data_IF_130251897368
#
_entry.id   IF_130251897368
#
_cell.length_a   1.000
_cell.length_b   1.000
_cell.length_c   1.000
_cell.angle_alpha   90.00
_cell.angle_beta   90.00
_cell.angle_gamma   90.00
#
_symmetry.space_group_name_H-M   'P 1'
#
loop_
_entity.id
_entity.type
_entity.pdbx_description
1 polymer ?
#
# COMPACT_ATOMS: atom_id res chain seq x y z
N UNK A 1 93.08 35.12 -43.33
CA UNK A 1 93.91 34.25 -42.70
C UNK A 1 93.60 33.80 -41.46
N UNK A 2 93.64 33.15 -40.95
CA UNK A 2 93.87 32.81 -39.01
C UNK A 2 92.65 32.62 -38.43
N UNK A 3 91.87 31.77 -37.93
CA UNK A 3 92.03 30.96 -36.50
C UNK A 3 91.85 32.02 -34.89
N UNK A 4 90.54 31.25 -34.42
CA UNK A 4 90.77 31.12 -32.78
C UNK A 4 89.24 30.05 -32.38
N UNK A 5 89.56 29.81 -30.98
CA UNK A 5 89.25 27.83 -30.82
C UNK A 5 88.54 27.38 -29.39
N UNK A 6 87.51 26.83 -29.56
CA UNK A 6 87.15 25.67 -28.46
C UNK A 6 85.99 25.64 -28.04
N UNK A 7 85.41 24.74 -27.46
CA UNK A 7 83.96 24.60 -26.74
C UNK A 7 84.48 23.22 -26.36
N UNK A 8 83.99 22.77 -24.65
CA UNK A 8 83.63 21.61 -24.46
C UNK A 8 82.79 20.75 -24.03
N UNK A 9 82.08 19.71 -23.76
CA UNK A 9 80.86 19.33 -23.12
C UNK A 9 81.37 17.75 -22.25
N UNK A 10 80.11 17.24 -21.00
CA UNK A 10 79.69 17.88 -20.22
C UNK A 10 78.97 16.43 -19.36
N UNK A 11 78.71 16.40 -18.05
CA UNK A 11 78.47 15.20 -17.29
C UNK A 11 76.72 14.49 -17.09
N UNK A 12 75.98 13.71 -17.18
CA UNK A 12 75.35 13.84 -16.40
C UNK A 12 75.16 12.83 -15.23
N UNK A 13 74.48 13.13 -14.57
CA UNK A 13 74.09 12.61 -13.53
C UNK A 13 72.56 12.52 -12.86
N UNK A 14 71.76 11.71 -12.83
CA UNK A 14 70.19 11.48 -12.69
C UNK A 14 69.64 11.22 -11.37
N UNK A 15 68.46 11.93 -10.68
CA UNK A 15 68.03 11.14 -9.23
C UNK A 15 66.86 12.18 -9.12
N UNK A 16 65.71 11.85 -8.42
CA UNK A 16 64.09 11.92 -8.80
C UNK A 16 63.65 12.94 -8.77
N UNK A 17 62.83 13.67 -9.88
CA UNK A 17 61.85 14.76 -8.45
C UNK A 17 60.69 14.81 -9.72
N UNK A 18 59.66 14.36 -9.24
CA UNK A 18 58.51 15.19 -9.34
C UNK A 18 57.38 14.87 -10.44
N UNK A 19 56.59 14.19 -10.24
CA UNK A 19 55.01 15.25 -10.93
C UNK A 19 54.03 13.92 -10.87
N UNK A 20 53.35 13.20 -10.30
CA UNK A 20 51.82 14.17 -9.38
C UNK A 20 51.07 13.39 -10.41
N UNK A 21 50.08 12.45 -9.76
CA UNK A 21 48.95 11.84 -10.06
C UNK A 21 47.83 12.07 -9.38
N UNK A 22 46.77 12.80 -10.47
CA UNK A 22 45.23 13.29 -10.32
C UNK A 22 44.92 12.36 -9.91
N UNK A 23 44.30 11.79 -8.54
CA UNK A 23 43.77 11.49 -7.91
C UNK A 23 42.08 12.05 -8.15
N UNK A 24 41.71 11.92 -9.18
CA UNK A 24 40.19 12.51 -8.70
C UNK A 24 39.39 11.74 -7.93
N UNK A 25 39.09 12.33 -6.46
CA UNK A 25 37.77 11.66 -5.61
C UNK A 25 36.74 12.36 -6.19
N UNK A 26 36.62 11.25 -6.90
CA UNK A 26 34.31 11.49 -6.79
C UNK A 26 33.92 11.16 -5.65
N UNK A 27 33.47 12.15 -5.38
CA UNK A 27 32.92 12.29 -3.82
C UNK A 27 31.40 11.70 -4.25
N UNK A 28 31.11 10.62 -4.34
CA UNK A 28 29.52 10.05 -4.78
C UNK A 28 28.96 10.97 -3.81
N UNK A 29 28.50 12.07 -3.26
CA UNK A 29 27.29 12.75 -2.76
C UNK A 29 26.23 11.29 -3.35
N UNK A 30 25.84 10.11 -2.56
CA UNK A 30 24.93 9.50 -2.74
C UNK A 30 24.11 10.05 -1.70
N UNK A 31 23.05 11.16 -1.96
CA UNK A 31 21.70 11.84 -1.36
C UNK A 31 21.35 10.34 -0.93
N UNK A 32 21.34 9.95 0.29
CA UNK A 32 19.98 8.68 1.26
C UNK A 32 18.97 9.38 0.89
N UNK A 33 18.43 8.95 0.03
CA UNK A 33 17.19 9.16 -0.06
C UNK A 33 16.16 8.21 0.64
N UNK A 34 16.50 9.08 1.78
CA UNK A 34 15.25 8.81 2.85
C UNK A 34 13.88 8.47 2.39
N UNK A 35 13.65 7.06 2.91
CA UNK A 35 11.95 6.52 2.04
C UNK A 35 11.33 7.32 3.10
N UNK A 36 10.27 7.81 2.40
CA UNK A 36 8.84 8.73 3.25
C UNK A 36 8.34 7.81 4.34
N UNK A 37 8.48 8.77 5.51
CA UNK A 37 7.57 7.68 5.93
C UNK A 37 6.50 8.39 6.03
N UNK A 38 5.62 7.32 6.17
CA UNK A 38 3.72 6.90 6.65
C UNK A 38 3.44 6.26 8.09
N UNK A 39 2.15 6.63 8.36
CA UNK A 39 1.23 6.10 9.18
C UNK A 39 1.07 4.77 8.91
N UNK A 40 -0.03 4.70 7.47
CA UNK A 40 -0.07 3.72 7.38
C UNK A 40 0.27 3.50 5.36
N UNK A 41 0.69 2.64 5.21
CA UNK A 41 0.03 1.83 3.27
C UNK A 41 -1.07 0.95 3.11
N UNK A 42 -1.76 1.65 2.41
CA UNK A 42 -2.83 0.81 1.98
C UNK A 42 -3.29 0.26 0.48
N UNK A 43 -3.40 -1.11 0.43
CA UNK A 43 -3.35 -1.22 -0.96
C UNK A 43 -5.27 -1.80 -0.77
N UNK A 44 -5.67 -1.19 -1.75
CA UNK A 44 -7.50 -0.93 -2.17
C UNK A 44 -7.22 -1.81 -3.38
N UNK A 45 -7.71 -2.98 -2.54
CA UNK A 45 -7.87 -4.16 -3.94
C UNK A 45 -9.58 -4.43 -4.23
N UNK A 46 -10.38 -4.09 -5.03
CA UNK A 46 -11.09 -3.63 -5.34
C UNK A 46 -11.73 -5.02 -6.31
N UNK A 47 -12.67 -5.98 -5.57
CA UNK A 47 -13.20 -7.23 -6.76
C UNK A 47 -14.02 -6.24 -7.73
N UNK A 48 -13.78 -6.87 -9.30
CA UNK A 48 -14.49 -6.54 -10.29
C UNK A 48 -14.79 -7.45 -11.13
N UNK A 49 -15.14 -8.45 -11.05
CA UNK A 49 -15.56 -9.29 -10.87
C UNK A 49 -16.97 -9.80 -11.45
N UNK A 50 -16.94 -10.81 -12.90
CA UNK A 50 -18.86 -10.85 -13.09
C UNK A 50 -19.86 -10.44 -12.76
N UNK A 51 -20.43 -9.41 -13.31
CA UNK A 51 -22.12 -8.84 -12.89
C UNK A 51 -21.88 -7.94 -11.82
N UNK A 52 -20.57 -7.50 -11.81
CA UNK A 52 -20.66 -6.20 -11.29
C UNK A 52 -21.67 -5.19 -12.34
N UNK A 53 -23.17 -5.00 -12.13
CA UNK A 53 -23.63 -3.95 -13.35
C UNK A 53 -23.09 -2.85 -12.70
N UNK A 54 -23.22 -1.56 -13.44
CA UNK A 54 -22.90 -0.66 -13.52
C UNK A 54 -23.68 0.24 -12.25
N UNK A 55 -24.05 -0.10 -11.54
CA UNK A 55 -24.42 0.24 -10.17
C UNK A 55 -23.57 -0.17 -9.10
N UNK A 56 -23.26 -1.82 -8.91
CA UNK A 56 -21.90 -2.03 -8.17
C UNK A 56 -20.72 -1.46 -8.50
N UNK A 57 -20.73 -1.02 -9.43
CA UNK A 57 -18.65 -0.40 -9.90
C UNK A 57 -18.88 0.93 -9.57
N UNK A 58 -20.15 1.58 -9.90
CA UNK A 58 -20.82 2.90 -9.10
C UNK A 58 -20.41 3.01 -7.52
N UNK A 59 -20.75 2.04 -7.41
CA UNK A 59 -21.37 2.19 -5.81
C UNK A 59 -19.76 2.14 -5.08
N UNK A 60 -18.79 1.33 -5.68
CA UNK A 60 -17.57 0.66 -5.25
C UNK A 60 -16.22 1.50 -5.30
N UNK A 61 -16.36 2.19 -7.05
CA UNK A 61 -15.49 3.62 -7.49
C UNK A 61 -15.73 4.49 -6.52
N UNK A 62 -17.18 5.05 -6.36
CA UNK A 62 -17.04 6.55 -5.71
C UNK A 62 -17.72 6.12 -3.86
N UNK A 63 -17.93 4.83 -3.30
CA UNK A 63 -17.62 4.69 -2.07
C UNK A 63 -16.35 4.60 -1.82
N UNK A 64 -15.09 4.33 -2.36
CA UNK A 64 -13.54 4.69 -2.10
C UNK A 64 -13.40 6.29 -2.60
N UNK A 65 -13.47 6.80 -3.33
CA UNK A 65 -14.02 8.27 -3.57
C UNK A 65 -14.13 9.21 -2.49
N UNK A 66 -15.28 9.13 -2.49
CA UNK A 66 -15.75 9.86 -1.04
C UNK A 66 -15.28 9.39 0.05
N UNK A 67 -14.92 8.33 0.11
CA UNK A 67 -14.34 7.89 1.94
C UNK A 67 -12.88 8.41 1.97
N UNK A 68 -12.20 8.29 1.12
CA UNK A 68 -10.73 9.27 1.07
C UNK A 68 -10.50 10.09 1.16
N UNK A 69 -11.84 11.23 0.98
CA UNK A 69 -11.36 12.14 1.00
C UNK A 69 -12.63 12.92 2.05
N UNK A 70 -13.39 12.17 2.96
CA UNK A 70 -14.05 12.27 4.03
C UNK A 70 -13.76 13.41 5.34
N UNK A 71 -14.11 14.43 5.63
CA UNK A 71 -13.64 15.11 6.70
C UNK A 71 -13.45 13.50 7.63
N UNK A 72 -13.80 12.34 8.06
CA UNK A 72 -13.74 11.70 9.19
C UNK A 72 -12.05 10.60 8.75
N UNK A 73 -11.91 10.82 7.29
CA UNK A 73 -10.96 9.94 7.22
C UNK A 73 -9.38 11.00 7.28
N UNK A 74 -9.65 12.11 6.99
CA UNK A 74 -8.61 13.13 6.91
C UNK A 74 -8.52 13.41 8.36
N UNK A 75 -9.52 13.89 9.51
CA UNK A 75 -9.21 13.72 10.74
C UNK A 75 -8.46 12.48 11.24
N UNK A 76 -8.60 11.34 10.85
CA UNK A 76 -8.35 10.07 11.38
C UNK A 76 -6.26 10.24 10.84
N UNK A 77 -6.07 10.88 10.04
CA UNK A 77 -4.64 10.63 9.11
C UNK A 77 -4.28 11.47 9.58
N UNK A 78 -4.77 12.65 9.79
CA UNK A 78 -3.77 13.75 10.94
C UNK A 78 -3.92 13.95 12.50
N UNK A 79 -4.74 12.70 12.86
CA UNK A 79 -4.16 12.20 14.13
C UNK A 79 -3.03 11.29 14.60
N UNK A 80 -2.83 10.42 13.38
CA UNK A 80 -1.72 9.78 13.35
C UNK A 80 -0.61 10.29 13.26
N UNK A 81 0.68 9.31 13.98
CA UNK A 81 2.02 10.39 14.12
C UNK A 81 2.97 11.24 12.93
N UNK A 82 3.11 10.64 11.89
CA UNK A 82 3.36 11.91 11.08
C UNK A 82 2.06 12.71 10.04
N UNK A 83 0.74 11.85 10.31
CA UNK A 83 0.00 12.94 9.86
C UNK A 83 -0.45 12.30 8.20
N UNK A 84 0.29 10.87 7.42
CA UNK A 84 0.31 10.74 5.97
C UNK A 84 0.08 9.64 5.97
N UNK A 85 -0.44 8.87 4.70
CA UNK A 85 -0.85 7.08 4.52
C UNK A 85 -0.16 7.70 3.36
N UNK A 86 -0.05 6.10 2.48
CA UNK A 86 0.49 6.00 1.01
C UNK A 86 -0.91 4.76 0.77
N UNK A 87 -1.64 5.39 -0.43
CA UNK A 87 -2.46 4.40 -0.70
C UNK A 87 -2.02 4.23 -2.35
N UNK A 88 -2.77 2.97 -3.02
CA UNK A 88 -2.72 2.28 -3.78
C UNK A 88 -3.94 1.36 -4.24
N UNK A 89 -4.84 1.68 -5.08
CA UNK A 89 -5.74 1.39 -5.93
C UNK A 89 -5.84 0.42 -6.75
N UNK A 90 -6.04 -1.16 -7.15
CA UNK A 90 -6.05 -1.95 -7.57
C UNK A 90 -7.25 -2.23 -8.03
N UNK A 91 -7.58 -3.14 -9.16
CA UNK A 91 -9.20 -4.09 -9.60
C UNK A 91 -8.10 -5.06 -9.63
N UNK A 92 -9.05 -5.95 -9.50
CA UNK A 92 -8.83 -7.59 -9.73
C UNK A 92 -10.08 -8.62 -9.83
N UNK A 93 -9.47 -9.83 -10.56
CA UNK A 93 -10.59 -10.96 -10.73
C UNK A 93 -10.42 -12.17 -10.73
N UNK A 94 -10.67 -12.69 -11.97
CA UNK A 94 -9.33 -14.27 -12.00
C UNK A 94 -7.79 -14.22 -11.97
N UNK A 95 -7.03 -15.44 -11.37
CA UNK A 95 -5.58 -15.07 -11.67
C UNK A 95 -5.44 -14.45 -12.71
N UNK A 96 -4.06 -13.86 -12.53
CA UNK A 96 -3.26 -13.27 -13.43
C UNK A 96 -4.14 -11.48 -13.67
N UNK A 97 -5.87 -11.60 -13.19
CA UNK A 97 -6.57 -10.21 -13.85
C UNK A 97 -6.07 -9.34 -12.64
N UNK A 98 -5.05 -8.27 -12.75
CA UNK A 98 -5.28 -7.10 -11.64
C UNK A 98 -4.66 -6.03 -12.40
N UNK A 99 -5.48 -4.82 -12.07
CA UNK A 99 -4.48 -3.61 -12.61
C UNK A 99 -4.29 -2.61 -11.89
N UNK A 100 -3.55 -1.57 -11.74
CA UNK A 100 -3.40 -0.29 -11.04
C UNK A 100 -4.32 0.76 -11.74
N UNK A 101 -5.46 1.05 -10.74
CA UNK A 101 -6.21 2.54 -11.46
C UNK A 101 -5.35 3.76 -11.05
N UNK A 102 -5.05 3.63 -9.76
CA UNK A 102 -3.87 4.72 -9.22
C UNK A 102 -2.91 3.41 -8.51
N UNK A 103 -1.08 4.59 -8.75
CA UNK A 103 -0.05 3.85 -8.58
C UNK A 103 0.13 4.50 -6.76
N UNK A 104 1.28 3.88 -6.06
CA UNK A 104 1.72 4.32 -5.17
C UNK A 104 1.47 6.16 -5.22
N UNK A 105 0.19 6.43 -4.22
CA UNK A 105 0.16 8.16 -3.93
C UNK A 105 0.03 8.42 -2.20
N UNK A 106 0.89 9.27 -1.78
CA UNK A 106 0.71 9.55 -0.53
C UNK A 106 -0.16 11.11 -0.53
N UNK A 107 -0.85 10.49 0.63
CA UNK A 107 -2.53 11.23 0.98
C UNK A 107 -1.72 11.63 2.34
N UNK A 108 -1.32 13.17 2.40
CA UNK A 108 -1.12 13.72 3.31
C UNK A 108 -1.85 15.55 3.91
N UNK A 109 -3.17 15.04 3.07
CA UNK A 109 -4.32 16.36 3.02
C UNK A 109 -5.42 16.45 2.50
N UNK A 110 -5.97 17.17 2.71
CA UNK A 110 -7.24 17.34 1.36
C UNK A 110 -6.97 17.05 -0.07
N UNK A 111 -5.94 18.28 -0.14
CA UNK A 111 -5.88 18.37 -1.75
C UNK A 111 -5.31 16.89 -2.39
N UNK A 112 -4.38 16.05 -1.72
CA UNK A 112 -4.11 14.88 -2.28
C UNK A 112 -5.39 13.78 -2.06
N UNK A 113 -5.87 13.90 -1.29
CA UNK A 113 -7.15 13.08 -0.99
C UNK A 113 -8.30 13.15 -2.29
N UNK A 114 -8.29 14.32 -2.66
CA UNK A 114 -9.42 14.78 -3.53
C UNK A 114 -9.04 14.51 -4.71
N UNK A 115 -7.43 14.27 -5.20
CA UNK A 115 -6.59 14.41 -6.42
C UNK A 115 -6.86 12.87 -6.44
N UNK A 116 -6.73 11.76 -5.62
CA UNK A 116 -6.72 10.11 -5.46
C UNK A 116 -8.39 10.17 -5.84
N UNK A 117 -8.99 10.75 -5.22
CA UNK A 117 -10.78 10.13 -5.36
C UNK A 117 -11.16 10.70 -6.69
N UNK A 118 -10.72 11.75 -7.64
CA UNK A 118 -10.83 12.15 -8.95
C UNK A 118 -10.10 11.24 -9.64
N UNK A 119 -9.08 10.63 -9.61
CA UNK A 119 -8.80 9.73 -9.83
C UNK A 119 -9.04 8.36 -10.51
N UNK A 120 -9.84 8.15 -8.92
CA UNK A 120 -10.50 7.02 -8.63
C UNK A 120 -11.71 6.66 -9.52
N UNK A 121 -12.06 7.66 -9.14
CA UNK A 121 -13.58 8.28 -10.37
C UNK A 121 -13.56 7.99 -11.57
N UNK A 122 -12.72 8.32 -12.24
CA UNK A 122 -12.36 8.56 -13.91
C UNK A 122 -11.63 7.52 -14.15
N UNK A 123 -10.83 6.81 -13.54
CA UNK A 123 -10.03 5.46 -14.27
C UNK A 123 -10.43 4.08 -13.41
N UNK A 124 -11.62 4.39 -12.61
CA UNK A 124 -11.96 2.74 -12.26
C UNK A 124 -12.90 2.39 -13.48
N UNK A 125 -13.34 0.76 -12.74
CA UNK A 125 -14.40 0.35 -13.66
C UNK A 125 -15.61 1.00 -13.78
N UNK A 126 -16.32 1.01 -15.24
CA UNK A 126 -17.51 1.52 -15.17
C UNK A 126 -18.64 0.37 -15.38
N UNK A 127 -18.51 -1.16 -15.14
CA UNK A 127 -19.51 -2.24 -15.11
C UNK A 127 -19.68 -2.24 -16.29
N UNK A 128 -18.73 -2.34 -17.09
CA UNK A 128 -19.36 -3.19 -18.72
C UNK A 128 -18.73 -4.12 -18.56
N UNK A 129 -19.13 -5.03 -17.68
CA UNK A 129 -19.07 -6.76 -17.38
C UNK A 129 -17.25 -7.31 -17.82
N UNK A 130 -17.60 -8.70 -17.76
CA UNK A 130 -16.34 -8.89 -17.97
C UNK A 130 -16.57 -9.78 -19.66
N UNK A 131 -15.19 -9.73 -20.55
CA UNK A 131 -15.63 -9.88 -21.46
C UNK A 131 -15.60 -11.63 -21.95
N UNK A 132 -14.95 -11.78 -21.12
CA UNK A 132 -14.92 -13.83 -20.81
C UNK A 132 -15.09 -14.16 -19.35
N UNK A 133 -14.79 -15.13 -19.37
CA UNK A 133 -14.86 -16.04 -17.96
C UNK A 133 -14.73 -15.74 -16.33
N UNK A 134 -15.17 -14.33 -15.67
CA UNK A 134 -14.38 -13.81 -14.59
C UNK A 134 -14.90 -14.98 -13.52
N UNK A 135 -13.97 -14.70 -12.63
CA UNK A 135 -13.58 -16.14 -11.27
C UNK A 135 -13.14 -15.21 -10.55
N UNK A 136 -13.58 -15.49 -8.64
CA UNK A 136 -12.63 -14.35 -7.92
C UNK A 136 -11.61 -15.54 -7.31
N UNK A 137 -10.47 -14.48 -7.34
CA UNK A 137 -9.38 -15.15 -7.23
C UNK A 137 -8.50 -13.94 -5.57
N UNK A 138 -9.12 -14.74 -4.62
CA UNK A 138 -8.39 -13.49 -3.81
C UNK A 138 -7.07 -14.01 -3.12
N UNK A 139 -6.98 -15.29 -3.53
CA UNK A 139 -5.76 -15.74 -3.20
C UNK A 139 -4.96 -14.81 -4.27
N UNK A 140 -5.07 -14.34 -5.51
CA UNK A 140 -3.94 -13.67 -6.70
C UNK A 140 -4.00 -11.88 -5.68
N UNK A 141 -5.34 -12.06 -5.56
CA UNK A 141 -5.61 -10.38 -4.79
C UNK A 141 -4.60 -10.10 -3.96
N UNK A 142 -4.24 -11.02 -2.69
CA UNK A 142 -3.07 -10.81 -1.44
C UNK A 142 -1.95 -10.92 -2.16
N UNK A 143 -1.63 -12.24 -2.94
CA UNK A 143 -0.25 -12.34 -3.03
C UNK A 143 0.05 -10.76 -4.21
N UNK A 144 -0.56 -10.64 -5.15
CA UNK A 144 -0.33 -9.16 -5.73
C UNK A 144 -0.61 -8.14 -4.70
N UNK A 145 -1.02 -8.08 -3.89
CA UNK A 145 -0.62 -6.98 -3.30
C UNK A 145 0.32 -6.92 -1.97
N UNK A 146 0.68 -8.04 -1.48
CA UNK A 146 2.01 -8.25 -1.27
C UNK A 146 2.98 -7.84 -1.62
N UNK A 147 3.21 -7.99 -3.14
CA UNK A 147 4.03 -7.69 -4.17
C UNK A 147 3.92 -6.23 -4.89
N UNK A 148 3.00 -5.82 -4.58
CA UNK A 148 2.85 -4.08 -4.42
C UNK A 148 3.83 -3.46 -3.55
N UNK A 149 3.15 -3.86 -2.18
CA UNK A 149 4.56 -3.83 -0.93
C UNK A 149 5.47 -3.94 -1.16
N UNK A 150 6.21 -4.46 -1.51
CA UNK A 150 7.73 -5.24 -1.79
C UNK A 150 8.21 -3.95 -2.67
N UNK A 151 7.14 -3.43 -3.57
CA UNK A 151 7.88 -2.14 -4.34
C UNK A 151 7.51 -1.24 -4.34
N UNK A 152 6.94 -0.91 -2.98
CA UNK A 152 6.94 0.71 -2.41
C UNK A 152 8.03 0.91 -1.62
N UNK A 153 8.22 2.24 -2.34
CA UNK A 153 9.80 2.55 -1.65
C UNK A 153 9.66 3.57 -0.53
N UNK A 154 8.74 4.04 -0.26
CA UNK A 154 8.19 4.72 1.38
C UNK A 154 8.24 3.35 2.71
N UNK A 155 8.18 3.60 3.68
CA UNK A 155 8.51 3.52 5.64
C UNK A 155 7.03 3.32 5.74
N UNK A 156 6.44 2.49 5.85
CA UNK A 156 4.92 2.21 6.29
C UNK A 156 5.53 1.75 7.59
N UNK A 157 5.05 2.41 9.08
CA UNK A 157 4.20 1.65 10.01
C UNK A 157 3.53 0.47 9.68
N UNK A 158 2.34 0.41 9.16
CA UNK A 158 1.33 -0.19 9.37
C UNK A 158 1.22 -0.63 7.65
N UNK A 159 1.07 -2.07 7.09
CA UNK A 159 0.65 -2.57 5.80
C UNK A 159 -0.71 -3.05 5.76
N UNK A 160 -1.57 -2.81 4.89
CA UNK A 160 -2.92 -3.01 5.10
C UNK A 160 -3.71 -3.34 3.88
N UNK A 161 -4.01 -4.88 3.31
CA UNK A 161 -4.43 -5.15 2.04
C UNK A 161 -6.23 -5.22 2.47
N UNK A 162 -6.53 -4.04 1.98
CA UNK A 162 -8.09 -3.46 2.34
C UNK A 162 -8.60 -3.89 1.07
N UNK A 163 -9.84 -5.66 1.23
CA UNK A 163 -10.42 -5.99 0.21
C UNK A 163 -11.84 -5.54 0.02
N UNK A 164 -12.42 -5.53 -0.81
CA UNK A 164 -13.44 -5.31 -1.40
C UNK A 164 -14.23 -6.54 -2.15
N UNK A 165 -15.20 -7.09 -1.54
CA UNK A 165 -15.18 -8.26 -2.33
C UNK A 165 -17.00 -8.63 -2.32
N UNK A 166 -17.53 -9.52 -3.23
CA UNK A 166 -18.89 -9.73 -2.98
C UNK A 166 -18.61 -11.34 -3.31
N UNK A 167 -17.48 -12.14 -3.53
CA UNK A 167 -17.27 -13.91 -3.89
C UNK A 167 -16.66 -14.24 -2.92
N UNK A 168 -16.63 -15.82 -2.71
CA UNK A 168 -15.54 -16.58 -2.40
C UNK A 168 -14.35 -17.13 -3.66
N UNK A 169 -13.42 -17.16 -2.60
CA UNK A 169 -12.25 -18.10 -3.55
C UNK A 169 -12.29 -19.06 -4.67
N UNK A 170 -12.63 -19.09 -5.52
CA UNK A 170 -12.81 -19.79 -6.69
C UNK A 170 -12.21 -19.93 -7.84
N UNK A 171 -11.18 -19.50 -7.84
CA UNK A 171 -10.24 -19.41 -9.19
C UNK A 171 -8.55 -19.48 -8.05
N UNK A 172 -7.52 -19.72 -8.81
CA UNK A 172 -6.37 -19.52 -8.59
C UNK A 172 -5.66 -20.63 -7.12
N UNK A 173 -4.87 -20.25 -6.47
CA UNK A 173 -4.60 -21.15 -5.16
C UNK A 173 -5.83 -20.92 -4.15
N UNK A 174 -5.52 -22.40 -3.15
CA UNK A 174 -5.57 -21.65 -1.65
C UNK A 174 -5.55 -20.80 -0.90
N UNK A 175 -6.71 -20.12 -1.08
CA UNK A 175 -6.34 -18.65 -0.19
C UNK A 175 -5.56 -18.81 1.05
N UNK A 176 -5.84 -19.38 1.85
CA UNK A 176 -5.04 -20.05 3.10
C UNK A 176 -3.43 -19.64 3.08
N UNK A 177 -3.08 -20.21 1.82
CA UNK A 177 -1.50 -19.86 1.69
C UNK A 177 -1.06 -18.66 1.54
N UNK A 178 -1.50 -17.87 0.72
CA UNK A 178 -1.72 -16.16 -0.23
C UNK A 178 -1.75 -15.87 1.44
N UNK A 179 -3.11 -15.71 2.33
CA UNK A 179 -3.23 -15.43 3.77
C UNK A 179 -1.94 -15.52 4.94
N UNK A 180 -1.38 -16.53 4.41
CA UNK A 180 -0.14 -16.94 6.08
C UNK A 180 1.14 -16.04 5.22
N UNK A 181 0.97 -16.04 3.93
CA UNK A 181 2.83 -15.23 3.26
C UNK A 181 2.17 -13.80 3.72
N UNK A 182 1.24 -13.34 3.28
CA UNK A 182 0.72 -11.71 3.70
C UNK A 182 0.97 -11.49 5.27
N UNK A 183 0.63 -12.38 6.42
CA UNK A 183 0.64 -12.15 7.46
C UNK A 183 2.59 -12.32 7.92
N UNK A 184 2.67 -13.13 7.58
CA UNK A 184 4.22 -13.23 7.28
C UNK A 184 5.52 -12.31 7.08
N UNK A 185 4.88 -11.29 5.67
CA UNK A 185 5.09 -10.19 5.44
C UNK A 185 4.92 -8.82 6.46
N UNK A 186 4.03 -9.20 7.40
CA UNK A 186 3.52 -7.97 8.79
C UNK A 186 2.40 -7.14 7.65
N UNK A 187 1.29 -7.92 6.64
CA UNK A 187 0.44 -7.17 6.04
C UNK A 187 -0.64 -7.71 7.08
N UNK A 188 -1.72 -6.42 7.55
CA UNK A 188 -2.85 -7.15 8.05
C UNK A 188 -4.17 -7.22 6.79
N UNK A 189 -4.67 -8.08 6.50
CA UNK A 189 -5.54 -8.33 5.86
C UNK A 189 -7.52 -7.76 6.26
N UNK A 190 -7.45 -7.25 5.93
CA UNK A 190 -9.29 -6.38 6.14
C UNK A 190 -10.18 -6.55 4.61
N UNK A 191 -11.59 -7.11 4.91
CA UNK A 191 -12.54 -7.14 3.75
C UNK A 191 -13.84 -6.41 4.58
N UNK A 192 -14.23 -5.63 3.05
CA UNK A 192 -15.71 -4.98 3.61
C UNK A 192 -16.36 -6.06 2.30
N UNK A 193 -17.46 -6.41 2.91
CA UNK A 193 -18.33 -7.52 2.52
C UNK A 193 -19.20 -7.28 1.92
N UNK A 194 -19.53 -7.29 0.52
CA UNK A 194 -20.33 -6.47 -0.54
C UNK A 194 -21.60 -8.14 -0.43
N UNK A 195 -22.55 -7.77 -1.05
CA UNK A 195 -24.05 -8.51 -0.96
C UNK A 195 -23.21 -9.79 -2.12
N UNK A 196 -23.92 -10.54 -1.79
CA UNK A 196 -23.36 -11.69 -2.80
C UNK A 196 -24.06 -11.27 -4.40
N UNK A 197 -22.94 -11.78 -5.58
CA UNK A 197 -23.23 -11.55 -6.95
C UNK A 197 -24.19 -12.07 -7.64
N UNK A 198 -25.49 -12.32 -7.23
CA UNK A 198 -26.15 -13.19 -7.33
C UNK A 198 -27.80 -13.00 -7.36
N UNK A 199 -28.49 -12.18 -8.15
CA UNK A 199 -29.63 -11.60 -8.10
C UNK A 199 -30.64 -12.90 -7.42
N UNK A 200 -31.28 -12.36 -6.18
CA UNK A 200 -32.58 -12.65 -5.10
C UNK A 200 -31.51 -13.86 -4.13
N UNK A 201 -30.11 -13.79 -4.47
CA UNK A 201 -29.31 -14.63 -3.37
C UNK A 201 -29.05 -13.56 -2.39
N UNK A 202 -29.17 -14.04 -1.39
CA UNK A 202 -28.36 -13.20 -0.03
C UNK A 202 -27.78 -14.04 0.72
N UNK A 203 -26.78 -14.27 0.42
CA UNK A 203 -25.90 -15.17 1.43
C UNK A 203 -24.67 -14.07 1.93
N UNK A 204 -24.22 -14.41 3.25
CA UNK A 204 -23.75 -13.71 4.29
C UNK A 204 -22.50 -14.23 4.07
N UNK A 205 -21.06 -13.22 3.29
CA UNK A 205 -20.11 -13.80 3.20
C UNK A 205 -19.22 -13.34 4.74
N UNK A 206 -19.50 -12.94 5.33
CA UNK A 206 -18.65 -12.47 6.85
C UNK A 206 -18.09 -13.52 7.14
N UNK A 207 -18.75 -14.65 7.60
CA UNK A 207 -17.75 -15.88 8.18
C UNK A 207 -16.94 -16.51 7.68
N UNK A 208 -17.31 -16.42 6.09
CA UNK A 208 -16.39 -17.34 5.06
C UNK A 208 -15.06 -16.21 5.04
N UNK A 209 -15.12 -14.65 5.07
CA UNK A 209 -14.25 -13.83 4.77
C UNK A 209 -13.41 -14.11 6.38
N UNK A 210 -14.27 -14.18 7.61
CA UNK A 210 -13.43 -14.29 8.89
C UNK A 210 -12.67 -15.58 9.50
N UNK A 211 -13.02 -16.88 9.08
CA UNK A 211 -12.35 -17.94 8.48
C UNK A 211 -11.55 -18.27 7.53
N UNK A 212 -11.53 -17.67 6.40
CA UNK A 212 -10.53 -17.90 5.35
C UNK A 212 -9.57 -16.67 5.15
N UNK A 213 -10.04 -15.53 5.02
CA UNK A 213 -9.47 -14.95 4.29
C UNK A 213 -8.51 -12.97 5.03
N UNK A 214 -9.33 -13.06 6.19
CA UNK A 214 -8.88 -11.88 6.94
C UNK A 214 -7.39 -12.08 8.22
N UNK A 215 -6.93 -11.34 8.15
CA UNK A 215 -5.41 -12.03 9.04
C UNK A 215 -4.38 -11.14 9.35
N UNK A 216 -3.77 -11.05 10.50
CA UNK A 216 -2.86 -10.29 11.16
C UNK A 216 -3.09 -9.65 11.85
N UNK A 217 -2.38 -8.69 12.76
CA UNK A 217 -2.76 -7.69 13.47
C UNK A 217 -4.29 -6.76 13.33
N UNK A 218 -4.74 -6.71 14.32
CA UNK A 218 -6.76 -5.91 14.29
C UNK A 218 -7.38 -6.39 12.90
N UNK A 219 -6.88 -7.04 12.22
CA UNK A 219 -7.56 -8.28 10.79
C UNK A 219 -9.56 -7.83 11.66
N UNK A 220 -10.02 -7.75 10.57
CA UNK A 220 -11.67 -7.67 10.78
C UNK A 220 -12.51 -7.85 9.16
N UNK A 221 -13.50 -8.36 9.29
CA UNK A 221 -14.72 -8.49 8.31
C UNK A 221 -15.67 -6.88 8.86
N UNK A 222 -15.83 -6.05 7.85
CA UNK A 222 -17.19 -5.11 7.78
C UNK A 222 -18.37 -5.56 7.23
N UNK A 223 -19.42 -6.26 7.38
CA UNK A 223 -20.40 -6.63 6.48
C UNK A 223 -21.01 -5.24 6.36
N UNK A 224 -21.39 -5.63 4.80
CA UNK A 224 -22.65 -4.58 3.88
C UNK A 224 -24.14 -4.82 4.32
N UNK A 225 -24.82 -4.41 5.25
CA UNK A 225 -25.90 -4.87 5.23
C UNK A 225 -26.99 -4.14 3.86
N UNK A 226 -26.71 -3.08 3.23
CA UNK A 226 -27.29 -3.10 1.76
C UNK A 226 -26.29 -1.98 1.08
N UNK A 227 -26.63 -2.09 0.03
CA UNK A 227 -25.65 -0.88 -1.01
C UNK A 227 -25.92 0.49 -0.56
N UNK A 228 -27.20 1.37 -0.11
CA UNK A 228 -26.90 2.62 0.13
C UNK A 228 -25.90 2.95 1.03
N UNK A 229 -25.90 1.96 2.04
CA UNK A 229 -24.39 2.41 3.14
C UNK A 229 -23.02 2.15 2.87
N UNK A 230 -23.03 2.00 1.48
CA UNK A 230 -21.40 1.71 0.94
C UNK A 230 -20.72 2.57 1.35
N UNK A 231 -20.29 3.89 0.81
CA UNK A 231 -19.60 4.62 0.90
C UNK A 231 -19.36 5.59 2.57
N UNK A 232 -20.28 5.27 3.38
CA UNK A 232 -20.53 5.60 5.02
C UNK A 232 -20.03 3.98 6.02
N UNK A 233 -19.80 3.05 5.08
CA UNK A 233 -19.24 1.71 6.00
C UNK A 233 -17.88 1.89 5.34
N UNK A 234 -17.50 1.82 3.87
CA UNK A 234 -16.04 2.09 3.69
C UNK A 234 -15.05 3.41 4.22
N UNK A 235 -15.71 4.56 4.65
CA UNK A 235 -15.38 5.46 5.44
C UNK A 235 -14.61 5.42 7.01
N UNK A 236 -16.27 4.48 7.97
CA UNK A 236 -15.85 3.64 9.03
C UNK A 236 -14.77 2.74 9.04
N UNK A 237 -14.23 2.24 8.08
CA UNK A 237 -13.22 0.85 7.78
C UNK A 237 -12.04 2.01 7.56
N UNK A 238 -11.63 2.42 6.64
CA UNK A 238 -10.56 3.41 6.74
C UNK A 238 -10.20 4.18 8.07
N UNK A 239 -11.41 4.89 8.87
CA UNK A 239 -10.79 4.96 9.93
C UNK A 239 -10.62 4.41 10.76
N UNK A 240 -11.16 3.25 11.05
CA UNK A 240 -11.06 2.41 12.12
C UNK A 240 -9.26 1.65 11.73
N UNK A 241 -8.98 1.50 10.20
CA UNK A 241 -7.66 0.78 9.58
C UNK A 241 -6.42 1.49 10.05
N UNK A 242 -6.58 3.52 10.02
CA UNK A 242 -5.74 4.44 10.25
C UNK A 242 -5.47 4.59 11.48
N UNK A 243 -6.68 4.09 12.12
CA UNK A 243 -6.47 4.44 13.93
C UNK A 243 -6.33 3.51 14.41
N UNK A 244 -6.15 1.72 14.31
CA UNK A 244 -5.63 0.60 14.60
C UNK A 244 -4.26 0.95 14.68
N UNK A 245 -3.60 1.60 13.37
CA UNK A 245 -2.04 1.56 12.80
C UNK A 245 -1.14 2.33 14.17
N UNK A 246 -1.65 3.31 15.22
CA UNK A 246 -1.44 3.61 16.16
C UNK A 246 -1.16 3.02 17.12
N UNK A 247 -0.11 2.81 17.96
CA UNK A 247 0.26 2.14 18.90
C UNK A 247 0.02 2.88 19.91
N UNK A 248 -0.79 2.53 20.63
CA UNK A 248 -1.54 2.95 21.59
C UNK A 248 -0.38 2.21 23.16
N UNK A 249 0.65 3.44 22.93
CA UNK A 249 1.79 3.44 24.06
C UNK A 249 1.69 1.55 24.67
N UNK A 250 2.82 0.79 24.26
CA UNK A 250 3.48 0.01 25.33
C UNK A 250 4.45 0.40 26.52
N UNK A 251 3.89 1.26 26.78
CA UNK A 251 4.31 2.55 28.05
C UNK A 251 3.51 1.64 29.66
N UNK A 252 1.89 1.41 28.99
CA UNK A 252 1.14 0.89 30.28
C UNK A 252 1.49 -0.63 30.53
N UNK A 253 2.63 -1.39 30.07
CA UNK A 253 2.83 -2.70 30.90
C UNK A 253 3.59 -3.01 31.31
N UNK A 254 4.37 -1.71 31.89
CA UNK A 254 5.21 -2.28 32.71
C UNK A 254 5.20 -2.04 34.35
N UNK A 255 5.37 -3.42 34.66
CA UNK A 255 4.68 -4.10 36.08
C UNK A 255 5.63 -3.33 37.39
N UNK A 256 6.73 -2.40 36.90
CA UNK A 256 7.40 -2.00 37.71
C UNK A 256 7.01 -0.67 38.17
N UNK A 257 5.84 0.14 37.72
CA UNK A 257 5.36 1.31 38.07
C UNK A 257 4.66 1.31 39.31
N UNK A 258 5.28 2.21 40.83
CA UNK A 258 4.65 1.79 41.88
C UNK A 258 3.45 2.33 42.16
N UNK A 259 2.78 2.99 40.90
CA UNK A 259 1.69 3.98 41.00
C UNK A 259 0.35 2.86 40.44
N UNK A 260 0.25 1.67 40.36
CA UNK A 260 -0.94 0.39 40.09
C UNK A 260 -1.46 0.57 41.59
N UNK A 261 -2.74 0.96 41.05
CA UNK A 261 -4.08 0.37 41.91
C UNK A 261 -4.74 0.08 41.32
N UNK A 262 -5.38 -1.35 41.28
CA UNK A 262 -6.19 -2.47 40.65
C UNK A 262 -7.88 -1.97 41.18
N UNK A 263 -8.72 -1.32 40.83
CA UNK A 263 -9.74 -1.12 41.09
C UNK A 263 -10.76 -2.61 40.62
N UNK A 264 -11.43 -3.31 41.79
CA UNK A 264 -12.07 -4.02 41.75
C UNK A 264 -13.50 -3.28 40.70
#
# INVERSE_FOLDING_TARGET
MLTVPRRGAAIVMNSPAGQMAICAALICCASQAHATEVDTAIVFAVDVYGSVDPATAYLQREGHAAAISSQAVLAAINRSRTGCIAITYVEWSSYGQMRSVIPWTHICGADDAHTAASAIRNGGNKGLGCESICQTSLSFAIDGSVTLFRSYTGNPANKIIDISANGINNDGLPVEQSRLRAIAAGCTINVIALPYAMPGIRIDLSQYFADNVIGGPNAFVMPLASPGVYASALRQKLVREISAADPIDEVLSNPSDPSYSPRL
#
